data_IF_069438957088
#
_entry.id   IF_069438957088
#
_cell.length_a   1.000
_cell.length_b   1.000
_cell.length_c   1.000
_cell.angle_alpha   90.00
_cell.angle_beta   90.00
_cell.angle_gamma   90.00
#
_symmetry.space_group_name_H-M   'P 1'
#
loop_
_entity.id
_entity.type
_entity.pdbx_description
1 polymer ?
#
# COMPACT_ATOMS: atom_id res chain seq x y z
N UNK A 1 6.50 7.69 2.70
CA UNK A 1 5.99 7.66 1.49
C UNK A 1 6.74 7.22 0.36
N UNK A 2 5.53 6.12 0.10
CA UNK A 2 6.41 5.19 -0.94
C UNK A 2 6.63 6.13 -2.44
N UNK A 3 7.94 6.00 -3.25
CA UNK A 3 8.13 7.17 -4.36
C UNK A 3 7.56 6.11 -5.83
N UNK A 4 6.18 7.32 -5.92
CA UNK A 4 5.50 6.25 -6.94
C UNK A 4 5.83 7.74 -8.08
N UNK A 5 5.85 7.11 -9.29
CA UNK A 5 5.94 8.40 -10.41
C UNK A 5 4.50 8.31 -10.72
N UNK A 6 4.52 10.04 -10.87
CA UNK A 6 3.30 11.21 -11.05
C UNK A 6 2.70 11.59 -9.63
N UNK A 7 3.00 10.84 -8.42
CA UNK A 7 2.50 11.02 -7.24
C UNK A 7 2.31 13.12 -7.09
N UNK A 8 1.13 13.43 -6.89
CA UNK A 8 0.53 14.63 -6.80
C UNK A 8 0.91 15.62 -5.44
N UNK A 9 1.35 14.92 -4.67
CA UNK A 9 1.77 15.12 -2.78
C UNK A 9 1.97 16.86 -3.04
N UNK A 10 2.71 17.33 -4.07
CA UNK A 10 2.93 18.79 -4.12
C UNK A 10 1.73 19.40 -4.33
N UNK A 11 0.87 19.17 -4.78
CA UNK A 11 -0.74 19.60 -5.94
C UNK A 11 -1.62 19.29 -5.58
N UNK A 12 -1.67 18.36 -4.06
CA UNK A 12 -3.07 17.85 -3.36
C UNK A 12 -3.68 19.39 -3.17
N UNK A 13 -2.87 20.49 -2.21
CA UNK A 13 -3.62 21.96 -2.02
C UNK A 13 -4.46 22.56 -2.75
N UNK A 14 -3.49 23.05 -3.94
CA UNK A 14 -3.70 23.75 -5.36
C UNK A 14 -5.18 22.62 -5.93
N UNK A 15 -4.95 21.32 -6.25
CA UNK A 15 -6.57 20.82 -6.50
C UNK A 15 -7.48 20.81 -5.49
N UNK A 16 -7.11 21.11 -3.95
CA UNK A 16 -8.59 21.29 -3.45
C UNK A 16 -9.24 23.10 -3.21
N UNK A 17 -7.74 23.81 -3.74
CA UNK A 17 -8.10 25.31 -4.08
C UNK A 17 -8.79 25.46 -5.01
N UNK A 18 -8.66 24.74 -6.43
CA UNK A 18 -9.25 24.38 -7.15
C UNK A 18 -10.71 23.86 -7.43
N UNK A 19 -10.56 23.10 -6.50
CA UNK A 19 -12.48 22.84 -6.59
C UNK A 19 -12.94 23.70 -5.65
N UNK A 20 -12.24 24.54 -4.85
CA UNK A 20 -13.20 24.80 -4.20
C UNK A 20 -14.06 24.62 -2.88
N UNK A 21 -14.56 25.18 -2.26
CA UNK A 21 -15.15 24.69 -0.87
C UNK A 21 -16.69 23.99 -0.83
N UNK A 22 -16.53 22.79 -0.85
CA UNK A 22 -17.69 21.74 -0.60
C UNK A 22 -18.49 21.59 0.66
N UNK A 23 -19.95 21.24 0.44
CA UNK A 23 -20.48 20.75 1.36
C UNK A 23 -19.66 19.56 2.22
N UNK A 24 -19.72 19.64 3.22
CA UNK A 24 -19.35 17.83 4.04
C UNK A 24 -19.97 16.98 3.72
N UNK A 25 -19.17 15.60 3.06
CA UNK A 25 -19.94 14.63 3.09
C UNK A 25 -20.11 14.67 1.40
N UNK A 26 -19.19 15.51 0.36
CA UNK A 26 -19.33 15.64 -0.89
C UNK A 26 -18.40 14.69 -1.51
N UNK A 27 -19.07 14.01 -3.11
CA UNK A 27 -18.33 13.01 -3.15
C UNK A 27 -17.48 13.42 -4.32
N UNK A 28 -16.05 12.45 -3.57
CA UNK A 28 -15.01 13.06 -4.51
C UNK A 28 -14.80 11.95 -6.02
N UNK A 29 -14.25 11.51 -7.12
CA UNK A 29 -14.72 10.20 -7.72
C UNK A 29 -12.92 11.03 -8.08
N UNK A 30 -12.09 9.73 -8.06
CA UNK A 30 -10.69 9.39 -8.65
C UNK A 30 -10.32 8.24 -9.30
N UNK A 31 -10.88 8.36 -10.94
CA UNK A 31 -10.91 7.39 -11.39
C UNK A 31 -8.94 6.78 -11.87
N UNK A 32 -8.39 7.67 -11.27
CA UNK A 32 -7.11 7.85 -11.68
C UNK A 32 -6.14 7.46 -10.58
N UNK A 33 -6.49 7.02 -9.40
CA UNK A 33 -6.27 7.66 -8.01
C UNK A 33 -4.93 7.19 -7.78
N UNK A 34 -3.92 6.17 -8.39
CA UNK A 34 -3.02 5.30 -8.26
C UNK A 34 -2.60 4.92 -6.92
N UNK A 35 -1.68 5.61 -6.20
CA UNK A 35 -1.83 5.00 -4.47
C UNK A 35 -2.54 5.97 -3.84
N UNK A 36 -3.44 6.67 -4.23
CA UNK A 36 -4.70 6.99 -3.17
C UNK A 36 -3.80 8.70 -2.64
N UNK A 37 -2.70 9.17 -3.25
CA UNK A 37 -2.14 10.33 -2.20
C UNK A 37 -3.35 11.61 -2.42
N UNK A 38 -4.44 11.74 -4.09
CA UNK A 38 -5.17 12.84 -3.75
C UNK A 38 -6.49 12.41 -3.18
N UNK A 39 -6.92 10.91 -3.37
CA UNK A 39 -8.19 10.33 -2.08
C UNK A 39 -8.22 10.61 -0.81
N UNK A 40 -6.84 10.33 -0.65
CA UNK A 40 -6.49 10.39 0.85
C UNK A 40 -6.65 11.65 1.45
N UNK A 41 -5.98 12.77 0.76
CA UNK A 41 -6.02 14.25 1.10
C UNK A 41 -7.77 14.33 1.28
N UNK A 42 -8.38 14.21 0.28
CA UNK A 42 -9.63 14.89 0.12
C UNK A 42 -10.22 13.85 1.10
N UNK A 43 -10.06 12.78 1.56
CA UNK A 43 -10.88 12.15 2.77
C UNK A 43 -10.36 12.79 4.12
N UNK A 44 -9.49 13.61 4.68
CA UNK A 44 -9.28 14.29 5.42
C UNK A 44 -9.91 15.46 5.56
N UNK A 45 -10.11 16.07 4.29
CA UNK A 45 -11.58 17.16 4.01
C UNK A 45 -12.56 16.75 3.95
N UNK A 46 -13.07 16.12 4.41
CA UNK A 46 -14.55 15.58 4.58
C UNK A 46 -15.21 14.87 3.49
N UNK A 47 -14.48 15.04 2.45
CA UNK A 47 -15.23 14.39 1.17
C UNK A 47 -15.53 12.47 1.46
N UNK A 48 -16.49 12.18 0.90
CA UNK A 48 -16.75 11.04 0.72
C UNK A 48 -15.96 10.34 -0.68
N UNK A 49 -15.00 9.84 -0.76
CA UNK A 49 -13.99 9.31 -1.85
C UNK A 49 -14.02 8.01 -2.40
N UNK A 50 -14.43 8.14 -3.83
CA UNK A 50 -14.72 7.19 -4.61
C UNK A 50 -13.43 6.57 -5.56
N UNK A 51 -12.15 6.10 -5.46
CA UNK A 51 -11.06 5.99 -6.41
C UNK A 51 -11.00 4.79 -7.25
N UNK A 52 -10.82 4.39 -8.18
CA UNK A 52 -9.82 3.47 -8.38
C UNK A 52 -8.68 3.77 -9.60
N UNK A 53 -8.21 2.48 -10.02
CA UNK A 53 -7.40 2.36 -10.46
C UNK A 53 -7.10 0.93 -11.40
N UNK A 54 -6.70 1.25 -12.87
CA UNK A 54 -6.37 -0.52 -13.09
C UNK A 54 -4.99 -1.25 -12.47
N UNK A 55 -4.02 -0.54 -11.76
CA UNK A 55 -3.18 -1.64 -11.31
C UNK A 55 -3.52 -1.93 -9.81
N UNK A 56 -3.08 -3.29 -9.97
CA UNK A 56 -3.05 -3.91 -8.39
C UNK A 56 -3.20 -3.40 -7.25
N UNK A 57 -2.04 -3.31 -7.42
CA UNK A 57 -1.04 -2.45 -6.02
C UNK A 57 -1.06 -1.24 -5.94
N UNK A 58 -1.52 -0.17 -6.44
CA UNK A 58 -2.16 0.85 -6.23
C UNK A 58 -3.32 0.59 -6.07
N UNK A 59 -4.57 -0.08 -6.68
CA UNK A 59 -5.30 -0.45 -5.54
C UNK A 59 -5.53 -0.85 -4.04
N UNK A 60 -5.07 -1.84 -3.88
CA UNK A 60 -4.17 -2.45 -2.39
C UNK A 60 -3.86 -0.75 -1.77
N UNK A 61 -2.98 -0.49 -1.77
CA UNK A 61 -2.65 1.35 -1.52
C UNK A 61 -4.22 2.67 -1.24
N UNK A 62 -4.72 2.39 -2.12
CA UNK A 62 -6.25 3.12 -2.00
C UNK A 62 -6.98 2.09 -0.70
N UNK A 63 -7.61 0.98 -0.67
CA UNK A 63 -7.96 0.42 0.02
C UNK A 63 -7.48 0.33 1.27
N UNK A 64 -6.21 0.43 1.74
CA UNK A 64 -5.19 0.55 2.95
C UNK A 64 -5.27 2.03 3.48
N UNK A 65 -5.21 3.44 2.29
CA UNK A 65 -5.17 4.36 2.91
C UNK A 65 -6.56 5.07 2.89
N UNK A 66 -7.39 4.76 2.00
CA UNK A 66 -8.62 5.61 1.67
C UNK A 66 -10.31 4.67 2.11
N UNK A 67 -10.21 3.55 1.79
CA UNK A 67 -11.52 3.03 2.11
C UNK A 67 -11.55 2.09 3.87
N UNK A 68 -9.77 2.33 4.30
CA UNK A 68 -10.05 1.77 5.75
C UNK A 68 -9.80 3.09 6.62
N UNK A 69 -10.61 2.76 8.05
CA UNK A 69 -10.12 4.16 9.14
C UNK A 69 -9.34 4.04 9.98
N UNK A 70 -8.69 2.72 10.27
CA UNK A 70 -7.52 1.72 10.89
C UNK A 70 -7.60 0.76 10.66
N UNK A 71 -5.95 0.36 11.28
CA UNK A 71 -5.45 -0.70 10.58
C UNK A 71 -6.49 -2.03 10.99
N UNK A 72 -6.61 -3.18 10.01
CA UNK A 72 -7.55 -4.43 10.50
C UNK A 72 -6.67 -4.81 11.81
N UNK A 73 -7.80 -5.77 12.74
CA UNK A 73 -7.42 -5.96 13.94
C UNK A 73 -6.81 -8.04 13.80
N UNK A 74 -7.05 -8.34 12.24
CA UNK A 74 -6.52 -9.98 12.00
C UNK A 74 -6.69 -10.70 13.00
N UNK A 75 -8.04 -10.97 13.12
CA UNK A 75 -8.92 -11.73 14.50
C UNK A 75 -8.45 -13.29 14.42
N UNK A 76 -8.36 -13.98 13.48
CA UNK A 76 -7.93 -15.43 13.00
C UNK A 76 -6.32 -15.39 12.79
N UNK A 77 -5.68 -14.55 12.58
CA UNK A 77 -3.76 -14.33 12.98
C UNK A 77 -4.22 -14.60 14.70
N UNK A 78 -4.50 -14.12 15.70
CA UNK A 78 -4.27 -14.08 16.99
C UNK A 78 -3.59 -15.34 17.75
N UNK A 79 -4.01 -16.63 16.77
CA UNK A 79 -2.91 -17.78 17.34
C UNK A 79 -2.07 -18.01 16.91
N UNK A 80 -1.88 -17.29 16.05
CA UNK A 80 -0.46 -17.85 15.16
C UNK A 80 0.78 -16.98 15.52
N UNK A 81 0.22 -15.38 14.89
CA UNK A 81 1.17 -14.06 15.99
C UNK A 81 1.01 -13.57 17.47
N UNK A 82 0.79 -14.56 18.47
CA UNK A 82 -0.27 -13.87 19.68
C UNK A 82 -0.58 -12.56 19.33
N UNK A 83 -1.42 -12.28 18.68
CA UNK A 83 -2.36 -10.61 18.61
C UNK A 83 -1.49 -9.59 17.89
N UNK A 84 0.08 -9.79 18.09
CA UNK A 84 1.00 -8.71 16.97
C UNK A 84 1.43 -8.96 16.00
N UNK A 85 0.96 -8.77 14.84
CA UNK A 85 1.11 -9.45 13.11
C UNK A 85 2.23 -8.87 13.04
N UNK A 86 2.38 -6.96 13.27
CA UNK A 86 3.56 -6.68 12.91
C UNK A 86 4.91 -7.19 13.75
N UNK A 87 4.55 -7.09 14.87
CA UNK A 87 5.91 -8.06 15.59
C UNK A 87 6.12 -9.10 14.69
N UNK A 88 5.24 -10.38 14.87
CA UNK A 88 5.76 -11.28 13.98
C UNK A 88 6.60 -11.46 13.00
N UNK A 89 5.60 -10.43 11.97
CA UNK A 89 6.23 -10.33 10.38
C UNK A 89 7.45 -9.77 10.46
N UNK A 90 8.20 -9.21 11.75
CA UNK A 90 10.01 -8.42 11.79
C UNK A 90 10.95 -9.88 12.41
N UNK A 91 9.91 -10.89 12.62
CA UNK A 91 10.87 -12.12 13.28
C UNK A 91 11.04 -13.33 12.58
N UNK A 92 10.20 -12.94 10.84
CA UNK A 92 10.26 -14.30 10.39
C UNK A 92 10.94 -13.96 8.81
N UNK A 93 12.15 -14.75 8.58
CA UNK A 93 12.84 -15.11 7.29
C UNK A 93 12.26 -16.14 6.68
N UNK A 94 12.87 -16.30 4.81
CA UNK A 94 13.22 -17.69 4.29
C UNK A 94 14.48 -17.51 4.14
N UNK A 95 15.01 -18.87 3.68
CA UNK A 95 16.07 -18.96 3.30
C UNK A 95 16.24 -19.21 1.46
N UNK A 96 15.17 -19.34 0.89
CA UNK A 96 14.60 -19.26 -0.46
C UNK A 96 13.43 -18.79 -0.65
N UNK A 97 13.26 -18.03 -2.08
CA UNK A 97 12.51 -17.82 -2.17
C UNK A 97 12.41 -17.00 -3.87
N UNK A 98 11.18 -16.55 -4.66
CA UNK A 98 12.05 -15.73 -6.37
C UNK A 98 12.15 -14.56 -5.60
N UNK A 99 11.60 -13.85 -4.59
CA UNK A 99 12.53 -12.35 -4.33
C UNK A 99 14.09 -12.32 -4.01
N UNK A 100 14.66 -13.07 -3.27
CA UNK A 100 15.48 -13.54 -3.21
C UNK A 100 16.47 -13.36 -4.42
N UNK A 101 15.52 -14.77 -5.43
CA UNK A 101 16.71 -14.77 -6.63
C UNK A 101 16.94 -14.15 -7.40
N UNK A 102 15.68 -13.23 -7.27
CA UNK A 102 15.56 -12.30 -8.83
C UNK A 102 15.83 -10.89 -8.25
N UNK A 103 15.58 -10.65 -6.92
CA UNK A 103 15.74 -9.08 -6.67
C UNK A 103 17.14 -8.77 -5.23
N UNK A 104 17.72 -10.18 -5.17
CA UNK A 104 18.81 -9.77 -4.34
C UNK A 104 20.02 -10.68 -5.42
N UNK A 105 19.98 -11.69 -5.72
CA UNK A 105 20.80 -12.59 -6.39
C UNK A 105 21.12 -12.16 -7.60
N UNK A 106 20.16 -12.10 -8.20
CA UNK A 106 20.81 -11.46 -10.33
C UNK A 106 20.73 -10.13 -10.04
N UNK A 107 19.77 -9.23 -9.21
CA UNK A 107 19.43 -7.88 -8.73
C UNK A 107 20.14 -7.51 -8.20
N UNK A 108 20.68 -6.26 -7.81
CA UNK A 108 21.13 -6.03 -6.32
C UNK A 108 20.11 -4.59 -5.76
N UNK A 109 18.57 -5.33 -5.79
CA UNK A 109 17.76 -4.22 -5.05
C UNK A 109 17.86 -4.35 -3.70
N UNK A 110 18.15 -5.84 -2.86
CA UNK A 110 17.97 -5.54 -1.64
C UNK A 110 19.57 -6.23 -1.35
N UNK A 111 19.73 -6.18 -0.02
CA UNK A 111 20.99 -6.98 0.61
C UNK A 111 20.21 -8.26 0.78
N UNK A 112 20.86 -9.62 0.61
CA UNK A 112 20.54 -11.01 1.22
C UNK A 112 20.17 -10.80 2.64
N UNK A 113 19.90 -10.23 4.00
CA UNK A 113 19.28 -10.41 4.61
C UNK A 113 18.18 -9.87 4.89
N UNK A 114 17.98 -8.67 4.07
CA UNK A 114 16.75 -7.55 3.57
C UNK A 114 15.64 -8.11 2.83
N UNK A 115 16.34 -8.92 1.69
CA UNK A 115 15.54 -10.12 0.98
C UNK A 115 15.20 -11.28 1.24
N UNK A 116 15.79 -12.17 2.84
CA UNK A 116 15.50 -13.32 3.08
C UNK A 116 14.03 -12.49 4.20
N UNK A 117 14.44 -11.44 4.83
CA UNK A 117 12.99 -11.11 5.65
C UNK A 117 11.66 -10.86 4.99
N UNK A 118 12.05 -10.00 3.73
CA UNK A 118 10.85 -9.46 2.90
C UNK A 118 10.02 -10.81 2.06
N UNK A 119 11.15 -11.89 1.89
CA UNK A 119 10.34 -13.30 1.54
C UNK A 119 9.62 -13.91 1.78
N UNK A 120 10.30 -14.03 3.47
CA UNK A 120 9.60 -14.63 4.31
C UNK A 120 7.94 -13.90 4.87
N UNK A 121 8.00 -12.42 5.16
CA UNK A 121 6.57 -11.62 5.04
C UNK A 121 6.09 -12.33 3.99
N UNK A 122 6.27 -12.32 2.52
CA UNK A 122 5.36 -12.76 1.50
C UNK A 122 5.16 -14.06 1.64
N UNK A 123 5.81 -14.87 2.05
CA UNK A 123 5.58 -16.24 2.41
C UNK A 123 4.38 -16.56 2.86
N UNK A 124 4.24 -15.32 4.64
CA UNK A 124 3.57 -15.69 5.47
C UNK A 124 2.35 -14.90 4.76
N UNK A 125 2.43 -13.94 4.27
CA UNK A 125 0.94 -13.03 3.48
C UNK A 125 0.62 -14.14 2.79
N UNK A 126 0.66 -14.42 1.40
CA UNK A 126 0.16 -15.57 0.88
C UNK A 126 -0.38 -16.70 1.83
N UNK A 127 0.32 -17.14 2.26
CA UNK A 127 -0.09 -18.49 3.04
C UNK A 127 -1.63 -18.44 3.92
N UNK A 128 -1.73 -16.95 4.31
CA UNK A 128 -2.72 -16.51 5.30
C UNK A 128 -3.90 -16.50 3.98
N UNK A 129 -3.57 -15.59 2.98
CA UNK A 129 -4.66 -15.52 2.15
C UNK A 129 -4.83 -16.88 1.00
N UNK A 130 -3.84 -17.45 1.25
CA UNK A 130 -4.78 -18.90 0.59
C UNK A 130 -5.37 -19.92 1.33
N UNK A 131 -5.04 -19.82 2.85
CA UNK A 131 -5.82 -19.94 3.77
C UNK A 131 -7.10 -19.96 4.16
N UNK A 132 -7.57 -18.76 3.70
CA UNK A 132 -8.35 -17.79 4.43
C UNK A 132 -9.02 -17.32 5.49
N UNK A 133 -7.30 -16.97 6.35
CA UNK A 133 -7.36 -16.45 7.34
C UNK A 133 -7.47 -15.11 7.50
N UNK A 134 -6.87 -14.30 6.23
CA UNK A 134 -7.19 -12.99 6.03
C UNK A 134 -8.10 -12.88 4.79
N UNK A 135 -8.81 -11.69 5.16
CA UNK A 135 -10.13 -11.15 3.59
C UNK A 135 -9.47 -10.55 3.15
N UNK A 136 -10.03 -9.90 1.91
CA UNK A 136 -9.16 -8.81 0.99
C UNK A 136 -9.15 -7.76 1.54
N UNK A 137 -9.66 -7.00 2.69
CA UNK A 137 -8.95 -5.69 3.23
C UNK A 137 -7.95 -5.77 3.83
N UNK A 138 -7.46 -6.80 4.95
CA UNK A 138 -6.64 -7.38 5.45
C UNK A 138 -5.63 -7.54 4.61
N UNK A 139 -5.35 -8.24 3.38
CA UNK A 139 -4.44 -8.97 2.12
C UNK A 139 -3.98 -7.31 1.73
N UNK A 140 -5.30 -6.66 1.54
CA UNK A 140 -4.90 -5.32 0.38
C UNK A 140 -4.15 -4.03 1.28
N UNK A 141 -4.28 -4.33 2.86
CA UNK A 141 -3.79 -3.65 3.99
C UNK A 141 -1.67 -4.12 4.39
N UNK A 142 -1.87 -5.34 4.25
CA UNK A 142 -0.71 -6.09 4.56
C UNK A 142 0.19 -5.83 3.24
N UNK A 143 0.04 -6.18 2.28
CA UNK A 143 0.85 -5.70 0.81
C UNK A 143 0.65 -4.18 0.54
N UNK A 144 0.04 -3.65 0.57
CA UNK A 144 0.27 -2.16 0.80
C UNK A 144 1.28 -1.46 1.64
N UNK A 145 1.62 -2.33 3.29
CA UNK A 145 2.21 -1.94 4.01
C UNK A 145 3.71 -2.58 3.79
N UNK A 146 3.58 -3.76 3.26
CA UNK A 146 4.81 -4.57 2.46
C UNK A 146 5.53 -4.03 1.60
N UNK A 147 5.03 -3.36 0.84
CA UNK A 147 5.49 -2.43 -0.82
C UNK A 147 6.08 -1.47 0.07
N UNK A 148 5.24 -0.56 0.87
CA UNK A 148 5.99 0.62 1.39
C UNK A 148 7.12 0.36 2.24
N UNK A 149 7.24 -0.35 3.19
CA UNK A 149 8.39 -1.23 4.11
C UNK A 149 9.52 -1.38 3.09
N UNK A 150 9.07 -1.98 2.23
CA UNK A 150 10.38 -2.55 0.75
C UNK A 150 11.03 -1.53 0.47
N UNK A 151 10.44 -0.72 0.45
CA UNK A 151 11.00 0.83 -0.49
C UNK A 151 11.97 1.41 0.50
N UNK A 152 11.68 1.61 1.62
CA UNK A 152 12.81 2.23 2.70
C UNK A 152 14.39 1.61 2.50
N UNK A 153 14.05 0.05 2.27
CA UNK A 153 15.06 -0.53 1.93
C UNK A 153 15.93 -0.90 0.41
N UNK A 154 15.19 -0.43 -0.18
CA UNK A 154 15.35 -0.27 -2.14
C UNK A 154 16.67 0.12 -2.54
N UNK A 155 17.30 -0.32 -3.12
CA UNK A 155 18.57 -0.03 -3.88
C UNK A 155 18.23 0.49 -5.02
N UNK A 156 17.66 1.38 -4.97
CA UNK A 156 16.78 1.97 -6.60
C UNK A 156 17.45 3.51 -6.53
N UNK A 157 17.72 4.25 -8.08
CA UNK A 157 18.01 5.35 -8.09
C UNK A 157 16.71 6.40 -7.96
N UNK A 158 15.22 5.61 -7.80
CA UNK A 158 14.10 6.24 -7.30
C UNK A 158 13.07 5.65 -7.94
N UNK A 159 13.31 4.58 -8.84
CA UNK A 159 12.05 3.58 -9.16
C UNK A 159 12.90 2.35 -9.27
N UNK A 160 11.82 1.40 -9.49
CA UNK A 160 12.36 0.23 -9.80
C UNK A 160 12.75 -0.25 -11.08
N UNK A 161 12.96 0.37 -11.71
CA UNK A 161 13.25 0.42 -13.46
C UNK A 161 15.41 0.50 -13.36
N UNK A 162 15.65 0.40 -12.57
CA UNK A 162 17.12 0.02 -12.71
C UNK A 162 18.33 0.25 -10.21
N UNK A 163 18.51 -0.61 -10.42
CA UNK A 163 19.45 -0.52 -8.89
C UNK A 163 20.51 -0.37 -9.37
N UNK A 164 21.06 0.37 -8.10
CA UNK A 164 22.70 1.08 -7.89
C UNK A 164 23.09 -0.29 -8.34
N UNK A 165 24.79 -0.09 -9.10
CA UNK A 165 25.48 -1.49 -8.32
C UNK A 165 26.27 -1.37 -7.66
N UNK A 166 26.09 -0.01 -6.14
CA UNK A 166 26.84 -0.24 -5.34
C UNK A 166 25.59 0.32 -3.92
N UNK A 167 25.40 -0.50 -3.27
CA UNK A 167 24.50 -0.58 -2.03
C UNK A 167 24.59 1.24 -1.47
N UNK A 168 23.62 2.18 -1.93
CA UNK A 168 23.46 3.13 -0.78
C UNK A 168 23.04 2.91 0.42
N UNK A 169 23.42 4.00 1.07
CA UNK A 169 23.17 4.29 2.77
C UNK A 169 21.75 3.43 3.38
N UNK A 170 20.73 3.80 2.71
CA UNK A 170 19.32 3.54 3.13
C UNK A 170 19.11 1.69 2.80
N UNK A 171 19.67 1.25 1.70
CA UNK A 171 19.73 -0.03 1.57
C UNK A 171 20.29 -0.97 2.49
N UNK A 172 21.68 -0.64 3.10
CA UNK A 172 22.03 -1.15 3.99
C UNK A 172 21.61 -1.63 5.23
N UNK A 173 20.47 -0.52 5.19
CA UNK A 173 19.67 -0.76 7.11
C UNK A 173 18.87 -2.07 6.82
N UNK A 174 18.57 -1.99 8.40
CA UNK A 174 17.61 -3.87 7.84
C UNK A 174 16.14 -3.06 7.69
N UNK A 175 15.67 -4.03 7.28
CA UNK A 175 14.30 -3.93 7.12
C UNK A 175 13.60 -4.32 7.97
N UNK A 176 12.30 -3.56 7.85
CA UNK A 176 11.68 -3.29 9.11
C UNK A 176 10.47 -3.26 8.44
N UNK A 177 8.83 -4.38 8.61
CA UNK A 177 8.23 -3.96 8.32
C UNK A 177 6.91 -3.20 9.21
N UNK A 178 5.94 -2.39 8.57
CA UNK A 178 5.61 -1.37 9.12
C UNK A 178 4.16 -0.94 8.87
N UNK A 179 3.15 -1.22 9.51
CA UNK A 179 1.64 -0.72 8.97
C UNK A 179 1.80 0.51 8.52
N UNK A 180 0.97 0.44 7.11
CA UNK A 180 0.57 1.78 7.07
C UNK A 180 -0.49 2.51 7.97
N UNK A 181 -0.79 3.78 8.02
CA UNK A 181 -1.72 4.35 8.56
C UNK A 181 -2.66 4.83 8.09
N UNK A 182 -3.95 4.19 7.66
CA UNK A 182 -5.19 4.60 7.10
C UNK A 182 -5.62 6.10 7.55
N UNK A 183 -6.18 6.71 6.57
CA UNK A 183 -7.15 8.51 6.92
C UNK A 183 -7.72 7.86 7.49
N UNK A 184 -8.46 8.43 8.30
CA UNK A 184 -9.41 8.54 8.87
C UNK A 184 -10.48 9.41 8.24
N UNK A 185 -11.50 9.46 8.11
CA UNK A 185 -12.64 10.24 7.76
C UNK A 185 -13.86 10.02 8.45
N UNK A 186 -14.67 10.88 8.28
CA UNK A 186 -16.29 11.00 8.74
C UNK A 186 -17.23 10.01 7.67
N UNK A 187 -16.84 9.91 6.71
CA UNK A 187 -17.82 9.38 5.45
C UNK A 187 -17.35 8.11 4.82
N UNK A 188 -17.98 7.14 4.50
CA UNK A 188 -17.48 5.89 4.15
C UNK A 188 -16.95 5.98 2.49
N UNK A 189 -15.69 5.30 2.25
CA UNK A 189 -15.21 5.47 0.87
C UNK A 189 -15.15 3.89 0.33
N UNK A 190 -15.00 4.43 -1.01
CA UNK A 190 -14.76 3.14 -1.77
C UNK A 190 -13.57 3.21 -2.72
N UNK A 191 -12.96 1.98 -2.76
CA UNK A 191 -12.17 1.82 -4.02
C UNK A 191 -12.19 0.54 -4.60
N UNK A 192 -11.99 0.94 -6.18
CA UNK A 192 -12.62 0.18 -7.17
C UNK A 192 -11.25 -0.58 -8.33
N UNK A 193 -11.14 -1.72 -8.30
CA UNK A 193 -9.97 -2.41 -9.41
C UNK A 193 -10.12 -2.47 -10.74
N UNK A 194 -10.89 -1.15 -11.42
CA UNK A 194 -11.29 -1.13 -12.65
C UNK A 194 -10.84 -0.05 -13.86
N UNK A 195 -11.56 -0.40 -14.90
CA UNK A 195 -11.28 0.76 -16.02
C UNK A 195 -11.86 2.03 -15.82
N UNK A 196 -11.29 3.13 -15.31
CA UNK A 196 -12.00 4.29 -15.56
C UNK A 196 -13.27 4.67 -16.48
N UNK A 197 -13.53 3.98 -17.57
CA UNK A 197 -14.75 4.18 -17.99
C UNK A 197 -15.95 3.49 -17.32
N UNK A 198 -15.50 2.47 -16.96
CA UNK A 198 -16.23 1.31 -16.23
C UNK A 198 -16.90 2.60 -14.87
N UNK A 199 -16.29 3.51 -14.30
CA UNK A 199 -16.10 4.24 -12.99
C UNK A 199 -17.12 5.26 -13.61
N UNK A 200 -17.01 6.04 -14.84
CA UNK A 200 -18.29 7.33 -14.99
C UNK A 200 -19.35 7.06 -15.47
N UNK A 201 -19.87 5.68 -15.74
CA UNK A 201 -20.84 4.60 -15.95
C UNK A 201 -21.58 4.52 -14.46
N UNK A 202 -21.37 4.45 -13.16
CA UNK A 202 -21.54 4.28 -12.08
C UNK A 202 -22.79 5.31 -11.50
N UNK A 203 -23.91 5.15 -10.93
CA UNK A 203 -24.55 6.18 -10.31
C UNK A 203 -23.97 6.43 -8.75
N UNK A 204 -23.29 7.09 -8.60
CA UNK A 204 -23.15 7.12 -7.03
C UNK A 204 -23.84 7.82 -6.14
N UNK A 205 -25.14 8.10 -6.48
CA UNK A 205 -26.25 8.75 -5.72
C UNK A 205 -27.03 7.74 -5.08
N UNK A 206 -26.87 6.58 -4.94
CA UNK A 206 -27.81 5.53 -4.19
C UNK A 206 -27.02 5.08 -2.66
#
# INVERSE_FOLDING_TARGET
MLRYLGSKTLLVEQINELIGPQPKGSVFCDPFGGIGTVGSYMKQKGFQVISGDLLQFAHYFQKALIQLDAPPTFPNLISETGGDVESFLNQISAQHGWLIKSYCEERSFFTQENAEHIQGCIDAIWGWKASQHINENEYAFLIASLIQSMDRVANTAGTYYAYLKQYYRKAIQPFNFRFLHPVQGEYPCQCYLEDAKVQFTRDYTE
#
